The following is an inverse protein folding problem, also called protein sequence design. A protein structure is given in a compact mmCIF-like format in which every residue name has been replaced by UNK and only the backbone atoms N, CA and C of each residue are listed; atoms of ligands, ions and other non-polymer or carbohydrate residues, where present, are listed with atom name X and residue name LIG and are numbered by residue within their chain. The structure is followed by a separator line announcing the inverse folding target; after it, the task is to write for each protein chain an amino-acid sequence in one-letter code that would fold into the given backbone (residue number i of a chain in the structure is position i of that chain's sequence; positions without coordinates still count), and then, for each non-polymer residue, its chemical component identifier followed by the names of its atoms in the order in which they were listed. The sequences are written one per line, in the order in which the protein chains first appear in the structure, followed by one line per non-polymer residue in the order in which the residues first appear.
data_IF_913791810886
#
_entry.id   IF_913791810886
#
_cell.length_a   1.000
_cell.length_b   1.000
_cell.length_c   1.000
_cell.angle_alpha   90.00
_cell.angle_beta   90.00
_cell.angle_gamma   90.00
#
_symmetry.space_group_name_H-M   'P 1'
#
loop_
_entity.id
_entity.type
_entity.pdbx_description
1 polymer ?
#
# COMPACT_ATOMS: atom_id res chain seq x y z
N UNK A 1 -22.62 29.06 12.27
CA UNK A 1 -20.69 28.62 11.89
C UNK A 1 -21.30 27.19 11.45
N UNK A 2 -21.09 27.41 10.30
CA UNK A 2 -20.78 25.74 9.71
C UNK A 2 -19.36 25.46 10.55
N UNK A 3 -19.53 24.21 11.11
CA UNK A 3 -18.25 23.50 11.77
C UNK A 3 -17.57 22.74 10.42
N UNK A 4 -16.10 23.05 10.80
CA UNK A 4 -15.24 22.44 9.63
C UNK A 4 -15.61 21.21 9.34
N UNK A 5 -15.77 20.31 8.05
CA UNK A 5 -16.34 19.39 8.05
C UNK A 5 -14.94 18.06 7.67
N UNK A 6 -15.42 16.77 8.46
CA UNK A 6 -14.48 15.97 8.72
C UNK A 6 -14.78 15.36 6.79
N UNK A 7 -13.16 14.27 6.73
CA UNK A 7 -13.30 13.25 5.46
C UNK A 7 -13.18 12.04 6.32
N UNK A 8 -13.58 10.96 5.80
CA UNK A 8 -13.60 9.32 6.22
C UNK A 8 -12.34 8.97 5.05
N UNK A 9 -11.18 8.51 5.99
CA UNK A 9 -10.37 8.02 5.17
C UNK A 9 -10.41 6.37 5.37
N UNK A 10 -10.08 5.58 4.39
CA UNK A 10 -9.97 4.29 4.25
C UNK A 10 -8.93 3.59 4.02
N UNK A 11 -8.07 2.38 4.40
CA UNK A 11 -7.29 1.99 3.83
C UNK A 11 -7.37 0.06 4.03
N UNK A 12 -7.72 -0.08 2.39
CA UNK A 12 -8.63 -1.09 2.02
C UNK A 12 -7.87 -2.17 1.45
N UNK A 13 -7.75 -3.35 2.70
CA UNK A 13 -6.69 -4.38 2.55
C UNK A 13 -7.55 -5.76 2.40
N UNK A 14 -7.21 -6.95 1.86
CA UNK A 14 -8.06 -8.05 1.60
C UNK A 14 -8.86 -8.88 3.34
N UNK A 15 -8.33 -8.40 4.30
CA UNK A 15 -8.59 -8.88 5.33
C UNK A 15 -9.35 -7.82 6.49
N UNK A 16 -8.57 -6.40 6.10
CA UNK A 16 -9.54 -5.24 6.77
C UNK A 16 -9.39 -4.31 6.06
N UNK A 17 -10.32 -3.34 6.60
CA UNK A 17 -10.55 -2.54 6.23
C UNK A 17 -10.11 -1.33 7.13
N UNK A 18 -8.99 -0.34 7.17
CA UNK A 18 -8.79 0.34 8.30
C UNK A 18 -9.46 1.85 7.40
N UNK A 19 -9.83 2.37 8.85
CA UNK A 19 -11.02 3.84 9.17
C UNK A 19 -10.09 4.88 9.81
N UNK A 20 -10.48 5.50 9.97
CA UNK A 20 -9.86 7.11 10.30
C UNK A 20 -11.09 8.69 10.00
N UNK A 21 -11.08 8.92 10.89
CA UNK A 21 -10.74 10.45 10.32
C UNK A 21 -10.13 11.42 10.00
N UNK A 22 -10.39 12.37 9.22
CA UNK A 22 -9.26 13.43 8.70
C UNK A 22 -9.87 15.03 8.73
N UNK A 23 -9.18 15.38 8.52
CA UNK A 23 -9.29 16.99 7.70
C UNK A 23 -8.44 17.49 6.46
N UNK A 24 -9.45 17.84 5.84
CA UNK A 24 -8.84 18.08 4.82
C UNK A 24 -7.40 19.07 5.04
N UNK A 25 -6.70 18.70 4.01
CA UNK A 25 -4.86 19.10 4.47
C UNK A 25 -4.17 19.08 5.47
N UNK A 26 -4.85 18.93 6.91
CA UNK A 26 -4.26 18.87 7.93
C UNK A 26 -4.07 18.10 8.29
N UNK A 27 -4.63 16.10 8.12
CA UNK A 27 -4.13 14.73 8.55
C UNK A 27 -5.39 14.01 9.00
N UNK A 28 -4.70 13.36 9.99
CA UNK A 28 -5.73 12.72 10.83
C UNK A 28 -6.29 13.22 11.87
N UNK A 29 -7.28 12.76 11.85
CA UNK A 29 -7.77 13.24 13.93
C UNK A 29 -7.64 11.80 14.76
N UNK A 30 -6.93 12.37 15.45
CA UNK A 30 -6.44 11.44 16.68
C UNK A 30 -6.68 10.70 17.48
N UNK A 31 -7.21 9.74 17.78
CA UNK A 31 -7.82 8.25 18.39
C UNK A 31 -9.22 8.05 18.03
N UNK A 32 -9.27 8.20 16.45
CA UNK A 32 -10.72 7.99 15.35
C UNK A 32 -9.96 6.56 14.74
N UNK A 33 -9.26 5.91 14.70
CA UNK A 33 -8.67 4.94 13.75
C UNK A 33 -9.65 3.50 14.37
N UNK A 34 -9.67 3.09 13.39
CA UNK A 34 -11.21 1.53 13.09
C UNK A 34 -10.20 0.77 12.29
N UNK A 35 -10.73 -0.71 13.09
CA UNK A 35 -10.40 -1.56 12.14
C UNK A 35 -11.15 -2.60 12.24
N UNK A 36 -12.17 -2.98 10.97
CA UNK A 36 -13.15 -3.40 10.38
C UNK A 36 -12.87 -4.70 9.65
N UNK A 37 -13.04 -5.66 10.02
CA UNK A 37 -12.92 -6.84 8.99
C UNK A 37 -13.38 -7.03 8.10
N UNK A 38 -12.78 -7.71 7.08
CA UNK A 38 -13.50 -8.18 6.00
C UNK A 38 -12.76 -9.55 4.80
N UNK A 39 -13.38 -9.85 4.41
CA UNK A 39 -12.59 -11.11 3.43
C UNK A 39 -13.39 -10.83 1.93
N UNK A 40 -11.86 -10.18 1.52
CA UNK A 40 -12.03 -9.83 -0.13
C UNK A 40 -12.19 -11.30 -0.89
N UNK A 41 -12.71 -12.48 -0.28
CA UNK A 41 -13.56 -13.62 -1.29
C UNK A 41 -14.32 -13.93 -0.93
N UNK A 42 -15.25 -12.85 0.39
CA UNK A 42 -16.55 -13.20 0.64
C UNK A 42 -17.39 -13.04 -0.63
N UNK A 43 -18.81 -13.11 0.01
CA UNK A 43 -20.14 -12.93 -0.96
C UNK A 43 -20.05 -11.60 -1.36
N UNK A 44 -20.61 -10.97 -1.86
CA UNK A 44 -20.82 -9.78 -2.13
C UNK A 44 -21.89 -9.12 -0.83
N UNK A 45 -22.47 -9.35 -0.50
CA UNK A 45 -23.27 -8.98 0.75
C UNK A 45 -22.48 -8.95 2.29
N UNK A 46 -21.47 -9.91 1.97
CA UNK A 46 -20.52 -9.78 3.19
C UNK A 46 -19.33 -8.65 2.84
N UNK A 47 -18.99 -8.58 2.17
CA UNK A 47 -17.96 -7.29 0.90
C UNK A 47 -18.82 -5.75 1.64
N UNK A 48 -19.67 -6.17 1.21
CA UNK A 48 -20.79 -4.58 0.87
C UNK A 48 -20.94 -4.35 2.55
N UNK A 49 -21.41 -5.05 3.56
CA UNK A 49 -21.89 -4.81 4.81
C UNK A 49 -20.82 -4.36 5.63
N UNK A 50 -19.11 -5.15 5.56
CA UNK A 50 -17.69 -4.63 5.58
C UNK A 50 -17.51 -2.84 5.46
N UNK A 51 -17.85 -2.83 4.56
CA UNK A 51 -17.40 -1.34 3.78
C UNK A 51 -18.55 -0.40 4.68
N UNK A 52 -19.98 -0.87 4.54
CA UNK A 52 -20.62 0.00 5.14
C UNK A 52 -20.55 0.12 6.19
N UNK A 53 -20.11 -0.82 7.13
CA UNK A 53 -19.73 -0.43 8.84
C UNK A 53 -18.60 0.30 9.14
N UNK A 54 -17.58 -0.19 8.22
CA UNK A 54 -16.37 1.19 8.03
C UNK A 54 -17.11 2.23 8.21
N UNK A 55 -17.67 2.68 7.16
CA UNK A 55 -18.12 4.10 6.58
C UNK A 55 -18.74 4.71 7.62
N UNK A 56 -19.56 3.99 8.16
CA UNK A 56 -21.03 4.64 9.23
C UNK A 56 -20.65 4.45 10.34
N UNK A 57 -19.55 4.03 10.82
CA UNK A 57 -18.87 4.04 11.72
C UNK A 57 -17.93 5.46 12.25
N UNK A 58 -17.77 5.32 11.21
CA UNK A 58 -16.65 6.88 11.40
C UNK A 58 -17.70 8.19 11.23
N UNK A 59 -18.79 7.88 10.17
CA UNK A 59 -19.38 8.83 9.90
C UNK A 59 -20.69 8.94 11.50
N UNK A 60 -20.90 8.21 12.42
CA UNK A 60 -21.49 8.23 13.92
C UNK A 60 -20.81 9.15 14.33
N UNK A 61 -19.19 8.78 14.45
CA UNK A 61 -18.26 9.12 15.73
C UNK A 61 -18.12 10.59 14.93
N UNK A 62 -18.14 11.33 13.55
CA UNK A 62 -17.66 12.58 13.20
C UNK A 62 -19.49 13.47 13.81
N UNK A 63 -20.49 12.80 13.39
CA UNK A 63 -21.38 13.31 13.90
C UNK A 63 -21.94 13.42 15.69
N UNK A 64 -21.23 12.65 16.30
CA UNK A 64 -21.71 12.90 17.98
C UNK A 64 -20.26 14.09 18.45
N UNK A 65 -19.33 13.97 17.56
CA UNK A 65 -18.57 15.16 18.00
C UNK A 65 -19.31 16.71 16.89
N UNK A 66 -20.03 16.56 16.28
CA UNK A 66 -21.00 17.42 15.55
C UNK A 66 -20.45 18.13 13.91
N UNK A 67 -19.66 17.07 13.76
CA UNK A 67 -19.14 17.51 12.41
C UNK A 67 -20.24 16.82 11.23
N UNK A 68 -19.64 17.16 9.89
CA UNK A 68 -20.19 16.55 8.35
C UNK A 68 -19.63 15.67 8.28
N UNK A 69 -19.70 14.50 7.32
CA UNK A 69 -18.54 14.42 6.34
C UNK A 69 -18.62 14.82 4.91
N UNK A 70 -17.38 15.78 4.42
CA UNK A 70 -17.84 15.98 3.12
C UNK A 70 -17.77 14.86 2.05
N UNK A 71 -16.24 13.95 2.40
CA UNK A 71 -15.99 13.20 1.63
C UNK A 71 -15.68 11.74 1.97
N UNK A 72 -15.80 10.79 1.46
CA UNK A 72 -14.84 9.30 1.69
C UNK A 72 -13.70 9.12 0.39
N UNK A 73 -12.22 9.42 1.40
CA UNK A 73 -11.31 9.03 0.27
C UNK A 73 -10.78 7.39 0.88
N UNK A 74 -10.70 6.92 -0.12
CA UNK A 74 -10.01 5.02 -0.33
C UNK A 74 -8.75 4.97 -0.87
N UNK A 75 -8.37 4.28 0.02
CA UNK A 75 -6.91 3.41 -1.05
C UNK A 75 -7.02 2.32 -0.57
N UNK A 76 -6.91 1.50 -1.99
CA UNK A 76 -7.12 0.26 -2.40
C UNK A 76 -6.31 -0.56 -3.13
N UNK A 77 -5.95 -1.61 -3.59
CA UNK A 77 -4.99 -2.06 -4.09
C UNK A 77 -6.50 -2.49 -5.81
N UNK A 78 -5.68 -2.35 -6.92
CA UNK A 78 -5.87 -3.06 -7.89
C UNK A 78 -6.19 -4.27 -8.60
N UNK A 79 -6.41 -4.07 -9.86
CA UNK A 79 -7.53 -3.50 -10.95
C UNK A 79 -8.64 -2.72 -10.39
N UNK A 80 -8.87 -1.46 -9.80
CA UNK A 80 -9.92 -0.78 -10.17
C UNK A 80 -9.86 0.56 -10.92
N UNK A 81 -11.03 1.32 -11.49
CA UNK A 81 -11.12 2.34 -11.71
C UNK A 81 -11.25 3.26 -10.95
N UNK A 82 -10.18 4.35 -10.58
CA UNK A 82 -10.04 5.40 -9.53
C UNK A 82 -10.33 6.40 -9.83
N UNK A 83 -10.79 6.74 -11.07
CA UNK A 83 -11.91 8.02 -11.41
C UNK A 83 -13.34 7.63 -11.41
N UNK A 84 -13.87 6.50 -11.42
CA UNK A 84 -15.21 5.75 -11.71
C UNK A 84 -15.35 5.34 -10.60
N UNK A 85 -14.63 5.04 -9.50
CA UNK A 85 -14.81 4.14 -8.28
C UNK A 85 -15.77 2.50 -8.71
N UNK A 86 -14.74 2.31 -9.83
CA UNK A 86 -15.79 0.80 -9.83
C UNK A 86 -14.57 -0.66 -9.72
N UNK A 87 -14.87 -1.65 -8.88
CA UNK A 87 -14.51 -2.78 -8.63
C UNK A 87 -13.87 -3.38 -10.03
N UNK A 88 -12.83 -3.39 -10.62
CA UNK A 88 -12.22 -4.48 -11.56
C UNK A 88 -11.11 -6.12 -11.16
N UNK A 89 -10.98 -5.76 -9.83
CA UNK A 89 -10.24 -7.10 -9.55
C UNK A 89 -10.96 -8.49 -9.56
N UNK A 90 -10.41 -9.69 -10.05
CA UNK A 90 -11.06 -10.89 -10.12
C UNK A 90 -10.33 -11.88 -9.69
N UNK A 91 -9.10 -11.53 -8.74
CA UNK A 91 -8.33 -12.29 -7.58
C UNK A 91 -8.63 -11.95 -6.13
N UNK A 92 -9.50 -10.62 -5.76
CA UNK A 92 -9.62 -10.12 -4.57
C UNK A 92 -11.09 -9.41 -4.87
N UNK A 93 -11.94 -9.30 -4.27
CA UNK A 93 -13.36 -8.46 -4.41
C UNK A 93 -14.27 -8.74 -5.54
N UNK A 94 -13.82 -10.27 -6.14
CA UNK A 94 -14.30 -10.73 -7.26
C UNK A 94 -16.16 -10.75 -7.19
N UNK A 95 -17.09 -10.61 -6.32
CA UNK A 95 -17.98 -10.50 -6.02
C UNK A 95 -18.89 -9.51 -6.25
N UNK A 96 -17.75 -8.25 -5.83
CA UNK A 96 -18.55 -7.33 -6.13
C UNK A 96 -17.82 -6.55 -7.42
N UNK A 97 -17.54 -7.64 -8.66
CA UNK A 97 -16.95 -6.91 -9.74
C UNK A 97 -17.96 -5.88 -10.63
N UNK A 98 -17.77 -5.02 -11.02
CA UNK A 98 -18.11 -4.09 -11.80
C UNK A 98 -18.80 -3.05 -11.09
N UNK A 99 -19.17 -3.09 -9.82
CA UNK A 99 -19.96 -2.35 -9.03
C UNK A 99 -19.01 -1.30 -8.55
N UNK A 100 -20.02 -0.27 -7.98
CA UNK A 100 -19.39 1.29 -7.93
C UNK A 100 -19.42 1.25 -6.66
N UNK A 101 -18.27 1.64 -6.27
CA UNK A 101 -18.11 2.15 -4.44
C UNK A 101 -19.03 2.62 -3.94
N UNK A 102 -20.12 3.61 -4.87
CA UNK A 102 -21.03 4.26 -4.33
C UNK A 102 -22.08 3.61 -4.07
N UNK A 103 -22.76 2.70 -5.39
CA UNK A 103 -23.64 1.45 -5.14
C UNK A 103 -23.48 0.63 -4.13
N UNK A 104 -22.50 0.51 -3.68
CA UNK A 104 -21.80 -0.28 -2.44
C UNK A 104 -22.38 0.52 -1.12
N UNK A 105 -21.92 1.36 -0.78
CA UNK A 105 -21.93 2.33 -0.17
C UNK A 105 -23.78 2.88 0.16
N UNK A 106 -24.37 3.05 -0.91
CA UNK A 106 -26.01 3.19 -0.96
C UNK A 106 -26.26 4.46 -0.41
N UNK A 107 -27.32 3.99 0.50
CA UNK A 107 -27.81 5.45 1.81
C UNK A 107 -26.51 5.41 2.75
N UNK A 108 -25.51 4.85 3.10
CA UNK A 108 -25.00 5.52 4.44
C UNK A 108 -24.23 6.89 3.86
N UNK A 109 -24.07 7.46 2.52
CA UNK A 109 -23.48 8.50 2.23
C UNK A 109 -24.51 9.14 1.35
N UNK A 110 -24.37 10.55 1.74
CA UNK A 110 -25.62 11.61 0.89
C UNK A 110 -25.28 11.72 -0.76
N UNK A 111 -26.08 11.85 -1.74
CA UNK A 111 -25.76 12.21 -2.95
C UNK A 111 -24.54 12.81 -3.16
N UNK A 112 -24.13 14.26 -2.48
CA UNK A 112 -23.49 15.02 -2.18
C UNK A 112 -21.86 14.77 -1.55
N UNK A 113 -21.49 13.47 -0.95
CA UNK A 113 -20.71 13.02 -0.59
C UNK A 113 -19.47 13.06 -1.49
N UNK A 114 -18.46 13.65 -1.52
CA UNK A 114 -17.36 13.07 -2.61
C UNK A 114 -17.19 11.98 -1.96
N UNK A 115 -16.54 10.97 -3.31
CA UNK A 115 -15.75 9.76 -3.13
C UNK A 115 -14.37 10.43 -4.21
N UNK A 116 -13.26 9.74 -3.16
CA UNK A 116 -11.88 10.07 -4.34
C UNK A 116 -11.15 8.38 -3.89
N UNK A 117 -10.26 8.23 -4.80
CA UNK A 117 -9.58 6.77 -5.05
C UNK A 117 -8.72 6.89 -4.95
N UNK A 118 -7.13 5.85 -4.68
CA UNK A 118 -6.26 5.55 -4.91
C UNK A 118 -5.60 4.78 -4.90
N UNK A 119 -5.16 4.02 -5.66
CA UNK A 119 -3.92 3.04 -5.71
C UNK A 119 -3.62 2.88 -4.49
N UNK A 120 -2.91 1.85 -3.54
CA UNK A 120 -2.93 1.99 -2.03
C UNK A 120 -1.13 2.49 -2.11
N UNK A 121 -0.51 1.84 -2.93
CA UNK A 121 0.85 1.93 -3.15
C UNK A 121 0.99 3.34 -3.69
N UNK A 122 -0.03 3.95 -4.50
CA UNK A 122 -0.02 5.56 -5.23
C UNK A 122 -0.11 6.93 -3.34
N UNK A 123 -1.30 6.10 -2.54
CA UNK A 123 -1.20 6.05 -1.76
C UNK A 123 -0.11 7.05 -0.52
N UNK A 124 0.68 5.47 -0.73
CA UNK A 124 1.41 5.71 0.59
C UNK A 124 2.71 6.88 0.07
N UNK A 125 3.11 6.92 -1.19
CA UNK A 125 4.03 7.40 -2.22
C UNK A 125 3.37 8.88 -1.92
N UNK A 126 1.75 9.73 -2.12
CA UNK A 126 1.27 10.76 -1.60
C UNK A 126 1.27 11.16 -0.27
N UNK A 127 1.33 10.03 0.71
CA UNK A 127 1.66 10.79 2.03
C UNK A 127 2.98 10.92 2.13
N UNK A 128 3.92 10.02 1.95
CA UNK A 128 5.40 10.16 2.30
C UNK A 128 5.65 12.12 1.34
N UNK A 129 4.86 11.69 0.64
CA UNK A 129 5.31 13.86 -0.78
C UNK A 129 4.81 14.93 0.60
N UNK A 130 3.66 14.21 1.19
CA UNK A 130 3.16 15.76 1.98
C UNK A 130 3.62 15.57 3.76
N UNK A 131 4.08 14.90 3.92
CA UNK A 131 5.00 14.89 5.20
C UNK A 131 6.37 15.58 5.10
N UNK A 132 7.00 15.43 3.61
CA UNK A 132 8.37 15.30 3.48
C UNK A 132 8.83 16.09 2.30
N UNK A 133 8.79 17.38 2.32
CA UNK A 133 8.77 18.31 1.13
C UNK A 133 10.07 18.14 0.26
N UNK A 134 11.29 17.81 0.84
CA UNK A 134 12.13 17.45 0.22
C UNK A 134 12.66 15.94 -1.03
N UNK A 135 10.93 14.95 -1.05
CA UNK A 135 10.46 13.94 -1.45
C UNK A 135 10.34 14.89 -2.95
N UNK A 136 9.63 15.87 -3.20
CA UNK A 136 9.23 17.06 -4.19
C UNK A 136 10.04 17.08 -4.88
N UNK A 137 11.63 17.55 -4.86
CA UNK A 137 12.56 17.44 -5.42
C UNK A 137 13.07 16.10 -6.21
N UNK A 138 12.89 16.34 -7.98
CA UNK A 138 13.46 14.89 -8.14
C UNK A 138 12.17 13.91 -8.60
N UNK A 139 12.92 13.07 -8.55
CA UNK A 139 12.40 11.63 -8.91
C UNK A 139 12.25 10.69 -7.84
N UNK A 140 11.15 10.55 -7.17
CA UNK A 140 11.14 9.76 -6.02
C UNK A 140 10.43 8.37 -6.14
N UNK A 141 10.68 6.78 -5.86
CA UNK A 141 10.16 6.09 -6.02
C UNK A 141 9.70 5.77 -4.99
N UNK A 142 8.49 4.66 -4.86
CA UNK A 142 7.92 3.56 -3.59
C UNK A 142 7.77 2.68 -4.01
N UNK A 143 8.32 2.10 -3.42
CA UNK A 143 8.45 -0.17 -3.49
C UNK A 143 8.15 -0.46 -2.10
N UNK A 144 6.60 -1.09 -1.98
CA UNK A 144 5.82 -1.71 -0.88
C UNK A 144 6.00 -3.07 -1.24
N UNK A 145 6.94 -4.06 0.18
CA UNK A 145 7.16 -5.17 -0.11
C UNK A 145 6.33 -5.69 1.21
N UNK A 146 5.51 -6.80 0.89
CA UNK A 146 4.78 -7.73 2.12
C UNK A 146 3.94 -9.07 1.02
N UNK A 147 2.09 -8.70 0.75
CA UNK A 147 2.18 -9.99 0.11
C UNK A 147 2.46 -10.19 -1.24
N UNK A 148 2.64 -9.09 -2.16
CA UNK A 148 2.93 -8.99 -3.12
C UNK A 148 3.72 -7.34 -2.84
N UNK A 149 4.20 -7.40 -4.25
CA UNK A 149 5.37 -6.07 -4.72
C UNK A 149 4.52 -5.02 -5.44
N UNK A 150 4.26 -4.21 -4.34
CA UNK A 150 3.77 -2.70 -4.94
C UNK A 150 5.25 -1.90 -5.65
N UNK A 151 4.94 -1.03 -6.27
CA UNK A 151 5.56 0.03 -7.03
C UNK A 151 5.18 1.06 -7.70
N UNK A 152 5.49 2.20 -7.29
CA UNK A 152 4.94 3.49 -7.93
C UNK A 152 6.11 4.41 -7.83
N UNK A 153 5.87 5.86 -8.50
CA UNK A 153 7.08 6.54 -8.77
C UNK A 153 6.50 8.10 -8.81
N UNK A 154 6.72 9.09 -8.54
CA UNK A 154 6.86 10.95 -8.38
C UNK A 154 8.08 11.42 -9.37
N UNK A 155 7.47 11.93 -10.58
CA UNK A 155 8.54 13.22 -11.17
C UNK A 155 8.09 14.73 -10.66
N UNK A 156 9.25 15.29 -10.41
CA UNK A 156 9.03 16.75 -9.54
C UNK A 156 7.54 16.55 -8.60
N UNK A 157 7.96 15.54 -8.12
CA UNK A 157 6.51 16.10 -6.59
C UNK A 157 4.98 15.53 -7.35
N UNK A 158 4.59 14.97 -8.59
CA UNK A 158 3.65 14.46 -9.26
C UNK A 158 4.38 12.93 -9.22
N UNK A 159 2.91 12.30 -8.59
CA UNK A 159 2.77 10.94 -8.91
C UNK A 159 2.36 10.52 -10.13
N UNK A 160 3.11 9.10 -10.71
CA UNK A 160 2.59 9.30 -12.10
C UNK A 160 1.58 7.86 -12.21
N UNK A 161 0.29 8.42 -13.07
CA UNK A 161 -0.55 7.36 -13.27
C UNK A 161 -0.82 7.04 -14.15
N UNK A 162 -1.61 5.82 -14.54
CA UNK A 162 -2.10 5.10 -15.59
C UNK A 162 -3.54 5.66 -15.88
N UNK A 163 -4.28 5.86 -17.04
CA UNK A 163 -5.74 6.72 -17.28
C UNK A 163 -6.91 6.06 -16.23
N UNK A 164 -6.80 5.01 -15.73
CA UNK A 164 -7.89 4.65 -14.75
C UNK A 164 -7.13 4.73 -13.45
N UNK A 165 -6.13 5.98 -12.86
CA UNK A 165 -5.36 6.01 -12.32
C UNK A 165 -4.73 5.18 -10.90
N UNK A 166 -4.62 3.62 -11.88
CA UNK A 166 -3.12 2.68 -11.54
C UNK A 166 -1.44 3.54 -11.22
N UNK A 167 -1.04 3.08 -10.90
CA UNK A 167 0.73 3.16 -10.89
C UNK A 167 0.96 3.22 -12.71
N UNK A 168 1.21 4.17 -13.04
CA UNK A 168 2.02 4.02 -14.41
C UNK A 168 2.77 2.97 -14.96
N UNK A 169 3.87 2.71 -14.14
CA UNK A 169 4.13 1.90 -14.45
C UNK A 169 4.58 0.38 -12.62
N UNK A 170 4.96 -0.85 -13.16
CA UNK A 170 4.88 -1.71 -11.90
C UNK A 170 5.98 -2.52 -12.10
N UNK A 171 6.13 -3.14 -10.85
CA UNK A 171 7.56 -4.24 -10.98
C UNK A 171 7.00 -5.55 -10.64
N UNK A 172 5.74 -5.85 -10.03
CA UNK A 172 4.92 -7.07 -9.50
C UNK A 172 4.96 -8.09 -10.72
N UNK A 173 5.18 -7.66 -12.15
CA UNK A 173 4.78 -8.49 -13.10
C UNK A 173 6.46 -8.62 -13.88
N UNK A 174 7.31 -7.71 -13.76
CA UNK A 174 7.92 -7.47 -14.83
C UNK A 174 8.78 -9.20 -14.59
N UNK A 175 9.45 -9.37 -15.93
CA UNK A 175 9.43 -10.61 -16.62
C UNK A 175 11.17 -10.74 -15.60
N UNK A 176 11.15 -12.25 -14.51
CA UNK A 176 12.70 -12.34 -14.63
C UNK A 176 12.58 -13.53 -13.54
N UNK A 177 13.62 -14.22 -14.22
CA UNK A 177 14.27 -15.76 -13.91
C UNK A 177 13.13 -16.58 -14.41
N UNK A 178 12.22 -16.36 -15.77
CA UNK A 178 11.60 -17.58 -16.01
C UNK A 178 10.19 -17.41 -15.19
N UNK A 179 9.74 -16.01 -13.99
CA UNK A 179 8.62 -15.92 -13.93
C UNK A 179 8.46 -14.36 -13.79
N UNK A 180 8.03 -13.59 -12.89
CA UNK A 180 7.64 -12.63 -12.53
C UNK A 180 8.43 -11.86 -11.08
N UNK A 181 9.33 -10.53 -11.09
CA UNK A 181 9.89 -10.27 -10.08
C UNK A 181 9.25 -10.83 -8.50
N UNK A 182 7.76 -10.23 -8.56
CA UNK A 182 7.15 -10.31 -7.07
C UNK A 182 7.55 -11.96 -6.69
N UNK A 183 7.51 -13.22 -7.24
CA UNK A 183 7.94 -14.26 -6.78
C UNK A 183 9.04 -14.48 -6.17
N UNK A 184 10.15 -13.44 -6.58
CA UNK A 184 11.25 -13.54 -5.23
C UNK A 184 12.06 -12.88 -4.51
N UNK A 185 10.52 -11.70 -3.77
CA UNK A 185 10.70 -10.36 -3.34
C UNK A 185 9.83 -10.36 -2.36
N UNK A 186 8.44 -11.28 -2.31
CA UNK A 186 7.26 -10.93 -1.76
C UNK A 186 7.36 -12.01 -0.90
N UNK A 187 6.31 -11.83 0.27
CA UNK A 187 6.05 -13.07 1.32
C UNK A 187 6.78 -14.67 1.12
N UNK A 188 6.04 -15.00 -0.29
CA UNK A 188 5.66 -16.16 -0.49
C UNK A 188 7.52 -16.06 -1.15
N UNK A 189 7.67 -15.21 -1.86
CA UNK A 189 9.66 -15.16 -2.87
C UNK A 189 10.48 -15.36 -1.32
N UNK A 190 10.37 -14.71 -0.27
CA UNK A 190 11.53 -15.21 1.10
C UNK A 190 11.31 -16.25 1.68
N UNK A 191 10.40 -17.07 1.79
CA UNK A 191 9.52 -18.05 2.56
C UNK A 191 10.73 -19.00 1.59
N UNK A 192 10.22 -19.38 0.06
CA UNK A 192 10.90 -20.23 -0.37
C UNK A 192 12.44 -19.85 -0.63
N UNK A 193 12.74 -18.72 -0.74
CA UNK A 193 14.71 -18.21 -0.27
C UNK A 193 14.84 -19.18 0.54
N UNK A 194 13.80 -18.82 1.75
CA UNK A 194 14.21 -20.20 3.19
C UNK A 194 14.51 -21.21 3.27
N UNK A 195 13.35 -21.66 2.37
CA UNK A 195 13.13 -23.02 2.41
C UNK A 195 14.77 -23.56 1.66
N UNK A 196 14.67 -23.03 0.37
CA UNK A 196 16.16 -23.32 -0.56
C UNK A 196 17.59 -23.08 0.03
N UNK A 197 17.80 -22.33 1.25
CA UNK A 197 18.87 -22.45 2.03
C UNK A 197 18.85 -23.21 2.85
N UNK A 198 17.67 -24.48 2.97
CA UNK A 198 17.93 -25.34 4.10
C UNK A 198 16.84 -24.98 5.30
N UNK A 199 15.98 -23.50 5.73
CA UNK A 199 15.27 -23.29 6.22
C UNK A 199 14.42 -23.93 6.82
N UNK A 200 13.36 -23.98 7.80
CA UNK A 200 12.22 -24.75 7.98
C UNK A 200 11.33 -23.77 8.83
N UNK A 201 9.95 -23.42 8.25
CA UNK A 201 8.97 -22.26 8.99
C UNK A 201 8.20 -23.87 9.78
N UNK A 202 7.45 -23.87 10.96
CA UNK A 202 6.34 -24.35 11.66
C UNK A 202 5.16 -23.37 10.85
N UNK A 203 3.87 -24.42 11.51
CA UNK A 203 2.91 -24.00 10.88
C UNK A 203 2.41 -22.72 11.63
N UNK A 204 2.04 -21.86 10.77
CA UNK A 204 1.64 -20.36 11.00
C UNK A 204 3.26 -19.87 11.61
N UNK A 205 4.41 -19.82 11.08
CA UNK A 205 5.13 -18.96 11.00
C UNK A 205 5.54 -18.38 9.99
N UNK A 206 5.86 -17.13 9.72
CA UNK A 206 6.17 -16.15 8.28
C UNK A 206 7.64 -15.93 8.82
N UNK A 207 7.66 -15.08 7.39
CA UNK A 207 8.78 -13.81 7.28
C UNK A 207 8.66 -13.40 8.50
N UNK A 208 7.95 -12.97 9.22
CA UNK A 208 8.83 -12.10 10.61
C UNK A 208 9.79 -13.39 11.50
N UNK A 209 9.28 -14.29 11.44
CA UNK A 209 10.22 -15.77 12.27
C UNK A 209 11.47 -16.08 11.44
N UNK A 210 11.28 -16.15 9.93
CA UNK A 210 12.71 -15.49 9.49
C UNK A 210 13.44 -14.54 10.14
N UNK A 211 13.25 -13.42 10.31
CA UNK A 211 13.60 -12.16 10.20
C UNK A 211 14.07 -11.75 11.97
N UNK A 212 13.75 -12.84 12.54
CA UNK A 212 13.49 -12.91 13.96
C UNK A 212 15.11 -13.83 13.64
N UNK A 213 14.98 -14.78 13.29
CA UNK A 213 16.24 -16.16 13.07
C UNK A 213 17.31 -15.61 12.40
N UNK A 214 17.45 -14.41 11.16
CA UNK A 214 18.56 -13.84 10.57
C UNK A 214 19.25 -12.55 11.85
N UNK A 215 18.31 -12.41 12.43
CA UNK A 215 18.70 -11.33 13.62
C UNK A 215 19.77 -11.87 14.86
N UNK A 216 19.48 -13.23 15.23
CA UNK A 216 19.93 -14.25 15.53
C UNK A 216 21.25 -14.65 15.46
N UNK A 217 21.39 -14.52 14.09
CA UNK A 217 22.62 -15.34 13.02
C UNK A 217 22.65 -16.53 12.33
N UNK A 218 21.38 -17.31 11.97
CA UNK A 218 20.65 -18.20 11.04
C UNK A 218 20.82 -17.70 9.86
N UNK A 219 22.36 -18.31 9.44
CA UNK A 219 22.45 -18.04 7.84
C UNK A 219 21.64 -18.34 6.78
N UNK A 220 21.07 -19.74 6.60
CA UNK A 220 19.86 -19.47 6.06
C UNK A 220 18.57 -18.53 5.51
N UNK A 221 18.36 -17.90 7.12
CA UNK A 221 18.11 -16.71 7.00
C UNK A 221 18.33 -15.16 6.74
N UNK A 222 19.44 -14.74 7.08
CA UNK A 222 19.89 -13.93 6.38
C UNK A 222 20.76 -14.01 4.49
N UNK A 223 20.75 -15.49 4.45
CA UNK A 223 20.96 -15.52 2.84
C UNK A 223 19.64 -15.37 2.26
N UNK A 224 18.34 -15.81 2.99
CA UNK A 224 17.28 -14.92 2.43
C UNK A 224 16.58 -14.47 1.70
N UNK A 225 16.77 -13.14 2.68
CA UNK A 225 16.84 -11.75 2.84
C UNK A 225 17.70 -10.77 2.00
N UNK A 226 19.15 -11.06 1.98
CA UNK A 226 20.39 -11.25 0.91
C UNK A 226 20.21 -11.29 -0.19
N UNK A 227 19.55 -12.50 -0.51
CA UNK A 227 18.99 -13.15 -1.95
C UNK A 227 17.76 -11.88 -2.32
N UNK A 228 16.88 -12.05 -1.50
CA UNK A 228 15.81 -10.95 -1.89
C UNK A 228 15.92 -9.40 -2.35
N UNK A 229 16.96 -9.08 -1.43
CA UNK A 229 17.43 -7.78 -1.67
C UNK A 229 17.97 -7.50 -3.32
N UNK A 230 19.09 -8.55 -3.71
CA UNK A 230 19.73 -8.94 -4.98
C UNK A 230 19.18 -9.43 -5.72
N UNK A 231 17.77 -9.75 -5.75
CA UNK A 231 16.81 -9.78 -6.80
C UNK A 231 16.05 -8.39 -7.25
N UNK A 232 15.96 -8.14 -5.81
CA UNK A 232 14.92 -6.74 -5.83
C UNK A 232 15.71 -5.59 -6.56
N UNK A 233 16.90 -5.61 -6.58
CA UNK A 233 17.85 -4.57 -7.49
C UNK A 233 17.85 -4.87 -8.65
N UNK A 234 18.23 -6.48 -9.13
CA UNK A 234 18.44 -6.96 -10.39
C UNK A 234 17.47 -6.90 -11.75
N UNK A 235 16.25 -6.78 -11.06
CA UNK A 235 14.87 -6.75 -11.16
C UNK A 235 14.64 -4.89 -11.46
N UNK A 236 14.86 -4.34 -10.67
CA UNK A 236 14.53 -2.80 -10.63
C UNK A 236 15.41 -1.95 -11.17
N UNK A 237 16.85 -2.44 -11.69
CA UNK A 237 17.62 -1.53 -11.62
C UNK A 237 17.56 -0.40 -13.44
N UNK A 238 17.12 -1.24 -13.96
CA UNK A 238 16.92 -0.70 -15.22
C UNK A 238 15.52 -0.07 -15.53
N UNK A 239 14.25 0.12 -14.82
CA UNK A 239 13.58 1.07 -14.84
C UNK A 239 13.74 2.06 -14.03
N UNK A 240 14.54 1.91 -12.57
CA UNK A 240 15.21 2.95 -12.08
C UNK A 240 16.05 4.50 -12.68
N UNK A 241 16.94 3.55 -13.45
CA UNK A 241 17.32 4.04 -14.52
C UNK A 241 17.04 5.07 -15.41
N UNK A 242 16.06 4.45 -15.98
CA UNK A 242 14.72 4.72 -17.14
C UNK A 242 14.53 5.89 -17.04
N UNK A 243 13.91 5.86 -15.44
CA UNK A 243 12.82 6.87 -14.68
C UNK A 243 13.74 7.81 -14.12
N UNK A 244 15.11 7.76 -14.22
CA UNK A 244 16.02 9.13 -13.20
C UNK A 244 15.98 8.99 -11.49
N UNK A 245 15.32 7.88 -11.50
CA UNK A 245 14.83 7.67 -9.90
C UNK A 245 16.07 7.89 -8.82
N UNK A 246 16.12 8.43 -8.06
CA UNK A 246 17.40 9.15 -7.08
C UNK A 246 16.88 8.53 -5.37
N UNK A 247 15.92 8.93 -5.27
CA UNK A 247 15.57 8.10 -3.86
C UNK A 247 14.02 7.26 -4.05
N UNK A 248 14.38 6.08 -3.34
CA UNK A 248 13.59 5.14 -2.83
C UNK A 248 13.27 4.98 -1.80
N UNK A 249 12.00 5.19 -1.40
CA UNK A 249 11.49 4.65 -0.23
C UNK A 249 11.00 3.02 -0.20
N UNK A 250 11.25 2.67 0.82
CA UNK A 250 10.26 0.96 1.35
C UNK A 250 9.60 0.94 2.18
N UNK A 251 8.41 0.35 1.60
CA UNK A 251 7.12 0.21 2.76
C UNK A 251 6.83 -1.38 2.81
N UNK A 252 5.26 -1.35 3.55
CA UNK A 252 5.09 -2.39 3.55
C UNK A 252 5.59 -3.43 4.79
N UNK A 253 5.34 -4.31 5.33
CA UNK A 253 5.40 -5.12 6.79
C UNK A 253 6.67 -5.75 6.04
N UNK A 254 7.73 -6.24 5.40
CA UNK A 254 8.57 -6.67 4.69
C UNK A 254 9.80 -5.82 5.09
N UNK A 255 9.46 -4.57 4.88
CA UNK A 255 10.21 -3.58 5.04
C UNK A 255 10.47 -2.78 6.40
N UNK A 256 9.64 -3.67 7.33
CA UNK A 256 10.64 -3.34 8.71
C UNK A 256 11.78 -4.59 9.26
N UNK A 257 12.22 -5.30 7.77
CA UNK A 257 13.38 -6.27 8.31
C UNK A 257 14.04 -5.64 6.67
N UNK A 258 14.05 -4.15 6.65
CA UNK A 258 15.11 -3.60 5.24
C UNK A 258 16.59 -3.71 6.00
N UNK A 259 16.85 -3.78 7.25
CA UNK A 259 18.09 -3.40 7.58
C UNK A 259 18.93 -4.92 7.26
N UNK A 260 18.33 -6.25 6.99
CA UNK A 260 18.74 -7.72 6.52
C UNK A 260 18.87 -7.72 4.72
N UNK A 261 18.43 -6.39 4.02
CA UNK A 261 18.24 -6.79 2.66
C UNK A 261 19.31 -5.48 2.16
N UNK A 262 19.11 -4.30 2.74
CA UNK A 262 19.90 -2.95 2.09
C UNK A 262 20.92 -3.05 1.70
N UNK A 263 22.04 -4.03 2.51
CA UNK A 263 23.95 -4.22 1.47
C UNK A 263 23.44 -4.36 0.33
N UNK A 264 22.65 -5.99 0.21
CA UNK A 264 22.49 -6.78 -1.44
C UNK A 264 21.57 -5.66 -2.42
N UNK A 265 20.73 -5.33 -1.78
CA UNK A 265 20.05 -4.55 -2.71
C UNK A 265 20.34 -3.23 -3.14
N UNK A 266 21.52 -2.27 -2.56
CA UNK A 266 22.12 -1.10 -2.76
C UNK A 266 23.50 -1.12 -2.99
N UNK A 267 24.07 -2.62 -3.25
CA UNK A 267 25.29 -2.93 -4.32
C UNK A 267 24.78 -3.25 -5.56
N UNK A 268 23.44 -3.57 -6.10
CA UNK A 268 22.57 -3.60 -7.56
C UNK A 268 22.26 -2.91 -7.36
N UNK A 269 22.02 -1.49 -7.03
CA UNK A 269 21.43 -0.65 -7.66
C UNK A 269 22.06 0.70 -8.38
N UNK A 270 21.73 1.39 -9.09
CA UNK A 270 22.82 2.86 -9.02
C UNK A 270 23.23 3.47 -8.20
N UNK A 271 25.01 3.52 -8.42
CA UNK A 271 25.26 4.15 -7.34
C UNK A 271 24.78 5.79 -6.62
N UNK A 272 23.97 6.27 -7.81
CA UNK A 272 23.90 7.63 -6.57
C UNK A 272 21.97 7.60 -6.08
N UNK A 273 21.33 6.46 -5.82
CA UNK A 273 20.26 5.99 -5.61
C UNK A 273 20.03 6.03 -4.35
N UNK A 274 19.55 7.04 -3.57
CA UNK A 274 19.49 6.62 -2.22
C UNK A 274 18.16 5.73 -1.73
N UNK A 275 18.04 5.20 -0.72
CA UNK A 275 16.89 4.60 -0.16
C UNK A 275 17.00 4.70 1.17
N UNK A 276 16.05 4.43 1.61
CA UNK A 276 15.05 4.45 2.66
C UNK A 276 13.93 3.79 3.31
N UNK A 277 14.27 2.83 4.31
CA UNK A 277 12.71 2.20 4.64
C UNK A 277 12.13 3.21 5.46
N UNK A 278 10.28 3.19 5.25
CA UNK A 278 9.64 3.82 5.96
C UNK A 278 8.95 3.18 7.49
N UNK A 279 8.75 3.52 8.23
CA UNK A 279 8.33 3.03 9.45
C UNK A 279 6.89 3.17 9.79
N UNK A 280 6.39 4.19 8.91
CA UNK A 280 4.83 4.00 9.33
C UNK A 280 3.95 4.64 7.41
N UNK A 281 4.03 2.80 6.32
CA UNK A 281 3.27 2.91 5.33
C UNK A 281 1.89 3.15 5.55
N UNK A 282 1.59 2.71 6.59
CA UNK A 282 0.14 2.44 6.75
C UNK A 282 -0.70 3.95 7.03
N UNK A 283 0.08 4.81 8.18
CA UNK A 283 -0.26 6.27 8.55
C UNK A 283 0.17 6.99 6.95
N UNK A 284 1.20 6.88 5.74
CA UNK A 284 1.13 7.41 4.60
C UNK A 284 -0.05 6.91 3.52
N UNK A 285 -0.34 5.97 3.68
CA UNK A 285 -1.65 5.82 2.89
C UNK A 285 -3.02 6.13 3.64
N UNK A 286 -3.15 6.13 4.60
CA UNK A 286 -4.15 7.23 4.86
C UNK A 286 -4.06 8.76 4.48
N UNK A 287 -2.89 9.24 4.86
CA UNK A 287 -2.68 10.63 5.06
C UNK A 287 -2.75 11.09 3.28
N UNK A 288 -2.15 9.98 2.15
CA UNK A 288 -2.00 9.79 0.98
C UNK A 288 -3.95 10.28 0.36
N UNK A 289 -4.18 8.90 0.79
CA UNK A 289 -6.01 8.86 0.63
C UNK A 289 -6.35 10.49 0.59
N UNK A 290 -5.99 11.28 1.81
CA UNK A 290 -7.01 12.08 2.55
C UNK A 290 -5.97 13.79 1.48
N UNK A 291 -5.27 13.50 0.99
CA UNK A 291 -4.56 14.74 -0.28
C UNK A 291 -5.32 14.31 -1.42
N UNK A 292 -6.41 13.65 -1.45
CA UNK A 292 -7.11 13.81 -2.60
C UNK A 292 -8.03 14.85 -2.93
#
# INVERSE_FOLDING_TARGET
MMKSSRIVRLDIGGTFVKSSLGIAGKGAVEGTFMSTPISSNGTAEEITEAFRTAVSGQIRRAAEEGFAIEAVCAALPGPFDYKKGIFLMKHKFAAVYGVSFREILGDVITPDTRLAFVHDVNGALLGALSVDASLREGNVAMVTLGTGLGFTYAIEGKVQESETGSPAKGLWNAPYMGGILEEYVSRRGLIRLYEEQGGKLAEGEDVKEISIRARNGEEAALQAFSNAGSHLAAGAAQLISELGIRKIIFGGQISRSFDLMEKSLCAGLPENVEVKASSDIEGMVLVGAAAL
#
